data_IF_275767797961
#
_entry.id   IF_275767797961
#
_cell.length_a   1.000
_cell.length_b   1.000
_cell.length_c   1.000
_cell.angle_alpha   90.00
_cell.angle_beta   90.00
_cell.angle_gamma   90.00
#
_symmetry.space_group_name_H-M   'P 1'
#
loop_
_entity.id
_entity.type
_entity.pdbx_description
1 polymer ?
#
# COMPACT_ATOMS: atom_id res chain seq x y z
N UNK A 1 -8.89 -13.83 71.09
CA UNK A 1 -9.43 -14.01 70.27
C UNK A 1 -10.03 -13.26 69.10
N UNK A 2 -8.81 -12.99 68.28
CA UNK A 2 -10.06 -12.24 67.21
C UNK A 2 -9.42 -13.04 66.04
N UNK A 3 -10.95 -13.18 65.20
CA UNK A 3 -11.02 -13.97 64.14
C UNK A 3 -11.19 -13.05 62.71
N UNK A 4 -9.76 -13.07 62.25
CA UNK A 4 -9.78 -12.23 61.03
C UNK A 4 -10.56 -12.67 59.85
N UNK A 5 -11.31 -11.98 59.21
CA UNK A 5 -12.51 -12.51 58.30
C UNK A 5 -11.91 -12.81 56.77
N UNK A 6 -11.99 -14.07 56.71
CA UNK A 6 -11.11 -14.74 55.45
C UNK A 6 -11.61 -14.23 53.89
N UNK A 7 -12.87 -13.79 54.17
CA UNK A 7 -13.77 -13.42 53.24
C UNK A 7 -13.41 -12.28 52.45
N UNK A 8 -12.84 -11.19 53.35
CA UNK A 8 -12.50 -9.77 52.93
C UNK A 8 -11.11 -9.54 52.07
N UNK A 9 -10.46 -10.64 52.49
CA UNK A 9 -9.22 -10.74 52.26
C UNK A 9 -9.21 -11.37 50.74
N UNK A 10 -10.07 -12.51 50.71
CA UNK A 10 -10.14 -13.12 49.09
C UNK A 10 -10.73 -12.23 48.48
N UNK A 11 -11.77 -11.48 47.96
CA UNK A 11 -12.40 -10.40 47.16
C UNK A 11 -11.49 -9.55 46.94
N UNK A 12 -10.55 -8.60 47.92
CA UNK A 12 -9.56 -7.94 47.64
C UNK A 12 -8.44 -8.49 46.72
N UNK A 13 -8.15 -9.39 47.09
CA UNK A 13 -7.36 -10.52 46.04
C UNK A 13 -7.34 -10.69 44.48
N UNK A 14 -8.73 -11.12 44.77
CA UNK A 14 -9.68 -11.14 43.20
C UNK A 14 -9.47 -10.11 42.42
N UNK A 15 -10.26 -9.31 43.30
CA UNK A 15 -9.64 -7.47 42.71
C UNK A 15 -8.66 -7.45 41.93
N UNK A 16 -7.28 -7.31 42.96
CA UNK A 16 -6.34 -6.85 42.64
C UNK A 16 -5.42 -7.88 41.48
N UNK A 17 -5.84 -9.14 41.21
CA UNK A 17 -5.46 -10.03 40.29
C UNK A 17 -5.93 -9.68 38.80
N UNK A 18 -7.39 -9.29 39.05
CA UNK A 18 -8.18 -8.87 37.53
C UNK A 18 -7.89 -7.78 37.44
N UNK A 19 -7.21 -6.41 38.27
CA UNK A 19 -6.87 -5.07 38.02
C UNK A 19 -5.46 -5.68 37.05
N UNK A 20 -4.36 -6.29 38.18
CA UNK A 20 -3.11 -6.30 37.62
C UNK A 20 -2.81 -7.14 36.28
N UNK A 21 -4.08 -8.21 35.90
CA UNK A 21 -4.05 -8.80 34.93
C UNK A 21 -4.69 -7.80 33.40
N UNK A 22 -5.31 -6.60 33.43
CA UNK A 22 -6.01 -5.91 32.99
C UNK A 22 -5.00 -5.08 32.40
N UNK A 23 -4.04 -4.35 33.33
CA UNK A 23 -3.42 -3.76 33.48
C UNK A 23 -2.27 -3.94 32.17
N UNK A 24 -1.68 -5.40 32.28
CA UNK A 24 -0.67 -6.09 32.00
C UNK A 24 -1.23 -6.24 30.67
N UNK A 25 -2.57 -6.91 30.27
CA UNK A 25 -2.89 -7.13 28.99
C UNK A 25 -2.83 -5.78 27.83
N UNK A 26 -3.56 -4.26 28.65
CA UNK A 26 -3.43 -3.68 28.02
C UNK A 26 -1.91 -2.84 27.55
N UNK A 27 -1.06 -3.24 28.63
CA UNK A 27 0.39 -2.37 27.92
C UNK A 27 1.06 -3.40 27.20
N UNK A 28 0.59 -4.63 27.27
CA UNK A 28 1.03 -5.56 25.83
C UNK A 28 0.40 -5.52 24.50
N UNK A 29 -0.77 -5.08 24.95
CA UNK A 29 -1.74 -4.56 23.62
C UNK A 29 -0.43 -2.95 23.07
N UNK A 30 -0.29 -2.40 23.88
CA UNK A 30 0.21 -0.91 23.86
C UNK A 30 1.73 -1.28 22.81
N UNK A 31 2.59 -2.14 23.37
CA UNK A 31 3.74 -2.77 23.22
C UNK A 31 4.05 -3.10 21.88
N UNK A 32 2.61 -4.44 21.63
CA UNK A 32 2.43 -4.62 19.87
C UNK A 32 2.05 -3.69 19.47
N UNK A 33 1.59 -2.78 19.52
CA UNK A 33 1.02 -1.31 18.65
C UNK A 33 2.42 -0.99 18.20
N UNK A 34 3.29 -0.32 19.41
CA UNK A 34 4.84 0.39 19.27
C UNK A 34 5.12 -0.55 18.39
N UNK A 35 5.50 -1.67 18.82
CA UNK A 35 6.63 -2.62 17.42
C UNK A 35 5.75 -2.81 15.93
N UNK A 36 4.41 -2.70 16.07
CA UNK A 36 4.02 -3.11 14.79
C UNK A 36 4.44 -1.58 13.69
N UNK A 37 4.17 -0.84 14.63
CA UNK A 37 4.37 0.79 14.07
C UNK A 37 6.24 1.02 13.51
N UNK A 38 6.98 0.27 14.49
CA UNK A 38 8.57 0.45 14.56
C UNK A 38 8.74 0.00 13.28
N UNK A 39 8.38 -1.27 13.19
CA UNK A 39 8.52 -1.93 12.06
C UNK A 39 8.32 -1.46 10.50
N UNK A 40 7.34 -0.55 10.20
CA UNK A 40 6.92 0.44 9.29
C UNK A 40 8.24 1.00 8.75
N UNK A 41 9.32 1.12 9.46
CA UNK A 41 10.24 2.02 8.38
C UNK A 41 11.68 1.07 8.73
N UNK A 42 12.03 -0.12 8.62
CA UNK A 42 13.32 -0.72 8.53
C UNK A 42 13.48 -0.49 6.58
N UNK A 43 13.30 0.54 6.11
CA UNK A 43 13.41 0.74 4.65
C UNK A 43 15.35 0.59 4.31
N UNK A 44 15.74 0.22 3.35
CA UNK A 44 17.07 -0.12 3.15
C UNK A 44 17.49 1.40 2.77
N UNK A 45 16.22 1.64 2.07
CA UNK A 45 16.50 3.30 1.19
C UNK A 45 15.33 3.48 0.28
N UNK A 46 15.31 4.45 -0.35
CA UNK A 46 14.40 4.99 -0.72
C UNK A 46 14.69 5.32 -2.15
N UNK A 47 13.43 4.62 -3.43
CA UNK A 47 13.52 4.62 -4.94
C UNK A 47 12.84 5.99 -5.52
N UNK A 48 13.10 6.70 -6.35
CA UNK A 48 12.64 8.01 -6.59
C UNK A 48 11.68 7.81 -8.13
N UNK A 49 10.87 7.52 -8.85
CA UNK A 49 10.78 6.77 -9.84
C UNK A 49 9.97 8.02 -10.83
N UNK A 50 10.29 8.20 -12.09
CA UNK A 50 9.50 8.85 -12.63
C UNK A 50 9.49 8.97 -13.98
N UNK A 51 7.62 8.94 -13.79
CA UNK A 51 6.92 7.89 -15.94
C UNK A 51 6.75 9.22 -16.08
N UNK A 52 7.70 9.68 -17.68
CA UNK A 52 7.45 10.81 -18.47
C UNK A 52 6.36 10.52 -19.60
N UNK A 53 6.88 9.83 -20.17
CA UNK A 53 5.45 9.44 -21.41
C UNK A 53 5.32 7.89 -21.51
N UNK A 54 4.58 7.52 -22.62
CA UNK A 54 4.49 6.28 -23.54
C UNK A 54 4.17 6.73 -24.72
N UNK A 55 4.42 5.81 -25.90
CA UNK A 55 4.01 5.78 -26.87
C UNK A 55 3.81 4.49 -27.59
N UNK A 56 2.72 4.85 -28.77
CA UNK A 56 2.22 3.80 -29.76
C UNK A 56 1.33 2.64 -28.92
N UNK A 57 0.37 3.04 -27.82
CA UNK A 57 -0.10 2.49 -27.48
C UNK A 57 -1.30 1.46 -28.12
N UNK A 58 -1.62 0.96 -27.79
CA UNK A 58 -3.10 -0.30 -28.33
C UNK A 58 -4.27 0.73 -27.73
N UNK A 59 -5.15 0.85 -29.15
CA UNK A 59 -6.27 1.55 -28.95
C UNK A 59 -7.24 0.66 -28.37
N UNK A 60 -7.78 0.93 -27.25
CA UNK A 60 -9.27 0.29 -27.21
C UNK A 60 -10.20 0.62 -26.86
N UNK A 61 -10.09 1.96 -27.35
CA UNK A 61 -11.80 2.57 -28.30
C UNK A 61 -11.90 2.44 -29.28
N UNK A 62 -13.56 2.65 -30.02
CA UNK A 62 -13.81 2.45 -31.44
C UNK A 62 -13.32 3.86 -32.08
N UNK A 63 -13.15 4.69 -31.19
CA UNK A 63 -12.50 5.78 -31.40
C UNK A 63 -10.92 5.87 -32.39
N UNK A 64 -10.73 4.47 -32.45
CA UNK A 64 -8.96 4.52 -32.35
C UNK A 64 -7.91 4.97 -31.33
N UNK A 65 -8.56 5.75 -30.00
CA UNK A 65 -7.59 6.21 -29.14
C UNK A 65 -8.13 5.45 -27.49
N UNK A 66 -7.22 5.72 -26.64
CA UNK A 66 -7.01 5.60 -25.32
C UNK A 66 -7.09 6.17 -24.08
N UNK A 67 -7.33 6.34 -22.97
CA UNK A 67 -7.74 6.91 -22.02
C UNK A 67 -6.36 6.52 -20.94
N UNK A 68 -5.13 6.13 -21.32
CA UNK A 68 -4.19 5.41 -20.66
C UNK A 68 -3.71 6.02 -19.15
N UNK A 69 -3.87 5.51 -18.09
CA UNK A 69 -2.85 5.57 -16.70
C UNK A 69 -1.95 5.24 -16.59
N UNK A 70 -0.70 4.81 -16.05
CA UNK A 70 -0.26 3.82 -15.47
C UNK A 70 -0.22 3.53 -13.84
N UNK A 71 0.15 2.34 -13.36
CA UNK A 71 0.13 2.10 -11.61
C UNK A 71 1.69 1.25 -12.05
N UNK A 72 2.31 2.21 -11.02
CA UNK A 72 3.19 1.39 -10.33
C UNK A 72 3.20 0.60 -9.09
N UNK A 73 3.94 -0.53 -8.78
CA UNK A 73 3.83 -1.54 -7.45
C UNK A 73 4.94 -1.60 -6.96
N UNK A 74 5.47 -2.28 -6.04
CA UNK A 74 6.54 -2.65 -5.11
C UNK A 74 6.29 -2.92 -3.71
N UNK A 75 6.10 -4.44 -3.75
CA UNK A 75 5.12 -5.25 -2.68
C UNK A 75 3.82 -4.62 -1.83
N UNK A 76 4.07 -4.13 -1.01
CA UNK A 76 2.67 -3.46 -0.77
C UNK A 76 2.38 -1.71 -0.91
N UNK A 77 3.70 -1.59 -2.07
CA UNK A 77 3.05 -0.08 -2.41
C UNK A 77 2.94 0.20 -3.40
N UNK A 78 1.47 1.15 -4.04
CA UNK A 78 0.83 1.51 -5.20
C UNK A 78 0.61 3.24 -5.87
N UNK A 79 1.47 3.45 -6.69
CA UNK A 79 0.88 4.45 -7.24
C UNK A 79 0.29 4.99 -8.25
N UNK A 80 -0.90 5.39 -8.55
CA UNK A 80 -1.36 5.75 -10.16
C UNK A 80 -1.20 6.92 -10.49
N UNK A 81 -1.02 7.41 -11.61
CA UNK A 81 -1.07 8.53 -12.55
C UNK A 81 -2.74 8.82 -12.90
N UNK A 82 -2.41 10.16 -12.81
CA UNK A 82 -3.86 10.52 -13.52
C UNK A 82 -4.23 10.32 -15.10
N UNK A 83 -5.58 9.44 -15.54
CA UNK A 83 -5.60 9.25 -16.90
C UNK A 83 -4.80 10.38 -18.21
N UNK A 84 -4.91 10.25 -19.29
CA UNK A 84 -4.30 11.43 -19.94
C UNK A 84 -5.57 10.78 -20.87
N UNK A 85 -6.40 11.60 -21.68
CA UNK A 85 -7.67 11.72 -22.45
C UNK A 85 -7.04 11.38 -23.87
N UNK A 86 -8.31 10.28 -24.70
CA UNK A 86 -7.80 9.93 -25.98
C UNK A 86 -6.59 10.37 -26.97
N UNK A 87 -5.57 9.98 -25.94
CA UNK A 87 -4.08 9.79 -26.42
C UNK A 87 -3.37 8.23 -26.79
N UNK A 88 -2.53 7.70 -27.57
CA UNK A 88 -2.18 6.63 -27.74
C UNK A 88 -0.78 7.20 -27.20
N UNK A 89 -0.34 8.38 -26.96
CA UNK A 89 1.36 8.83 -27.11
C UNK A 89 0.89 9.56 -25.31
N UNK A 90 0.70 9.34 -24.29
CA UNK A 90 0.45 9.97 -22.99
C UNK A 90 1.86 10.51 -22.23
N UNK A 91 1.29 11.86 -22.28
CA UNK A 91 2.74 12.30 -21.15
C UNK A 91 1.98 12.45 -19.94
N UNK A 92 2.58 11.65 -19.04
CA UNK A 92 2.28 11.96 -17.71
C UNK A 92 3.09 13.00 -16.95
N UNK A 93 4.34 13.17 -16.71
CA UNK A 93 5.28 13.66 -15.85
C UNK A 93 5.12 13.69 -14.09
N UNK A 94 4.91 12.35 -14.04
CA UNK A 94 4.63 11.30 -12.97
C UNK A 94 5.59 11.47 -12.41
N UNK A 95 5.60 11.38 -10.86
CA UNK A 95 6.96 11.02 -9.93
C UNK A 95 6.05 10.36 -8.67
N UNK A 96 6.79 9.33 -8.32
CA UNK A 96 6.43 8.24 -6.88
C UNK A 96 7.94 8.36 -6.43
N UNK A 97 7.66 8.32 -4.72
CA UNK A 97 8.81 8.02 -3.85
C UNK A 97 8.23 6.28 -3.37
N UNK A 98 9.41 5.69 -3.78
CA UNK A 98 8.73 4.07 -3.31
C UNK A 98 10.47 3.79 -2.13
N UNK A 99 9.95 2.81 -0.65
CA UNK A 99 10.58 2.52 0.46
C UNK A 99 10.90 1.49 0.05
N UNK A 100 12.39 0.94 -0.43
CA UNK A 100 12.98 -0.18 -0.40
C UNK A 100 13.28 -1.13 0.51
N UNK A 101 12.80 -2.41 0.91
CA UNK A 101 12.74 -2.90 2.01
C UNK A 101 13.65 -3.74 2.40
N UNK A 102 13.91 -4.76 0.95
CA UNK A 102 14.84 -5.70 0.60
C UNK A 102 15.30 -5.39 -0.91
N UNK A 103 16.60 -5.09 -1.19
CA UNK A 103 17.38 -5.15 -2.33
C UNK A 103 17.25 -6.16 -3.27
N UNK A 104 17.13 -7.36 -2.86
CA UNK A 104 17.22 -8.45 -3.63
C UNK A 104 15.75 -9.09 -3.85
N UNK A 105 14.77 -8.73 -2.68
CA UNK A 105 13.01 -9.29 -3.46
C UNK A 105 12.37 -8.19 -3.77
N UNK A 106 12.80 -7.16 -3.74
CA UNK A 106 11.62 -5.62 -4.18
C UNK A 106 11.72 -5.79 -5.56
N UNK A 107 10.74 -5.87 -6.47
CA UNK A 107 10.61 -5.66 -7.93
C UNK A 107 9.39 -4.49 -7.56
N UNK A 108 10.27 -3.85 -8.56
CA UNK A 108 8.97 -2.93 -9.13
C UNK A 108 8.48 -3.30 -10.62
N UNK A 109 7.27 -2.98 -10.62
CA UNK A 109 6.51 -3.51 -11.48
C UNK A 109 5.36 -2.06 -12.06
N UNK A 110 5.94 -1.50 -13.48
CA UNK A 110 4.83 -0.54 -14.19
C UNK A 110 3.84 -1.37 -15.44
N UNK A 111 2.85 -0.97 -15.19
CA UNK A 111 1.30 -1.40 -15.62
C UNK A 111 1.16 0.07 -16.43
N UNK A 112 0.25 0.12 -17.53
CA UNK A 112 -0.52 0.73 -17.92
C UNK A 112 -1.96 0.32 -17.92
N UNK A 113 -2.57 1.11 -17.90
CA UNK A 113 -4.20 0.66 -18.21
C UNK A 113 -4.95 1.47 -18.36
N UNK A 114 -6.49 1.08 -19.34
CA UNK A 114 -7.45 1.46 -19.60
C UNK A 114 -8.80 2.65 -19.12
N UNK A 115 -8.59 3.99 -19.19
CA UNK A 115 -9.56 4.19 -17.80
C UNK A 115 -10.81 4.51 -18.40
N UNK A 116 -12.21 3.34 -18.20
CA UNK A 116 -13.00 3.98 -19.02
C UNK A 116 -14.06 5.09 -18.05
N UNK A 117 -14.60 5.99 -18.93
CA UNK A 117 -15.40 6.69 -18.00
C UNK A 117 -16.68 5.83 -18.20
N UNK A 118 -17.00 5.90 -16.67
CA UNK A 118 -18.80 5.56 -16.50
C UNK A 118 -19.67 6.09 -17.66
N UNK A 119 -20.70 5.44 -18.34
CA UNK A 119 -21.87 5.63 -18.79
C UNK A 119 -22.42 5.80 -17.97
N UNK A 120 -24.11 7.04 -18.09
CA UNK A 120 -24.85 6.82 -17.01
C UNK A 120 -25.52 5.49 -16.52
N UNK A 121 -25.32 4.35 -17.55
CA UNK A 121 -26.30 3.56 -17.23
C UNK A 121 -25.71 1.99 -16.38
N UNK A 122 -24.63 2.45 -15.24
CA UNK A 122 -24.15 1.54 -14.37
C UNK A 122 -23.59 0.16 -14.69
N UNK A 123 -23.58 0.34 -15.78
CA UNK A 123 -22.32 -1.43 -16.07
C UNK A 123 -21.28 -0.65 -16.51
N UNK A 124 -19.96 -0.26 -15.65
CA UNK A 124 -19.25 -0.45 -15.47
C UNK A 124 -17.95 -1.60 -14.91
N UNK A 125 -17.94 -2.90 -15.44
CA UNK A 125 -16.98 -3.79 -15.26
C UNK A 125 -15.85 -2.83 -14.78
N UNK A 126 -14.77 -2.79 -13.92
CA UNK A 126 -13.45 -2.43 -14.11
C UNK A 126 -12.45 -3.48 -14.90
N UNK A 127 -12.52 -3.80 -16.47
CA UNK A 127 -11.86 -4.54 -17.11
C UNK A 127 -10.36 -3.68 -17.09
N UNK A 128 -9.82 -4.41 -15.92
CA UNK A 128 -7.84 -3.73 -16.31
C UNK A 128 -7.63 -4.20 -17.51
N UNK A 129 -7.67 -3.80 -18.62
CA UNK A 129 -7.09 -4.33 -19.94
C UNK A 129 -5.21 -3.19 -19.89
N UNK A 130 -4.56 -4.71 -18.88
CA UNK A 130 -3.28 -4.02 -19.55
C UNK A 130 -2.73 -3.95 -20.73
N UNK A 131 -2.45 -2.32 -21.23
CA UNK A 131 -1.75 -2.03 -22.12
C UNK A 131 -0.39 -2.59 -22.77
N UNK A 132 0.13 -2.17 -21.71
CA UNK A 132 1.58 -2.88 -21.61
C UNK A 132 2.13 -2.73 -19.68
N UNK A 133 3.09 -3.83 -19.94
CA UNK A 133 3.59 -3.89 -18.63
C UNK A 133 4.95 -4.37 -18.66
N UNK A 134 5.58 -3.15 -17.98
CA UNK A 134 7.33 -3.05 -17.96
C UNK A 134 7.46 -3.89 -17.15
N UNK A 135 7.96 -5.33 -16.49
CA UNK A 135 9.11 -5.04 -15.71
C UNK A 135 10.48 -4.41 -15.54
N UNK A 136 10.40 -3.61 -14.66
CA UNK A 136 11.58 -3.05 -14.17
C UNK A 136 12.98 -3.58 -13.82
N UNK A 137 13.72 -4.37 -14.36
CA UNK A 137 14.96 -4.48 -13.57
C UNK A 137 15.31 -3.02 -13.48
N UNK A 138 15.19 -2.33 -12.33
CA UNK A 138 15.91 -1.53 -11.90
C UNK A 138 17.27 -0.64 -12.10
N UNK A 139 18.06 -1.00 -13.04
CA UNK A 139 19.70 -0.71 -12.57
C UNK A 139 19.15 0.96 -11.69
N UNK A 140 19.79 0.75 -10.42
CA UNK A 140 20.01 1.28 -9.26
C UNK A 140 21.56 1.80 -10.11
N UNK A 141 21.47 3.26 -10.58
CA UNK A 141 23.16 4.38 -10.68
C UNK A 141 23.95 4.11 -9.36
N UNK A 142 24.34 3.71 -9.18
CA UNK A 142 25.02 4.13 -8.14
C UNK A 142 25.50 5.16 -7.54
N UNK A 143 25.47 6.65 -7.35
CA UNK A 143 26.28 7.08 -6.70
C UNK A 143 27.71 6.87 -6.07
#
# INVERSE_FOLDING_TARGET
MVGKYPFRTTWVQKIKAASDHFIETEKLKREKAYQARSQKNNGIGRLLVTVLEATELKACKPNGKSNPYCELTMGAQCYTSRHQSDTLNPKWNFSCHFFIKDLYQDVLCLSIFERVQFSPDGHAQREFNSLKTLLGEAYMHRC
#
